data_IF_241941219808
#
_entry.id   IF_241941219808
#
_cell.length_a   1.000
_cell.length_b   1.000
_cell.length_c   1.000
_cell.angle_alpha   90.00
_cell.angle_beta   90.00
_cell.angle_gamma   90.00
#
_symmetry.space_group_name_H-M   'P 1'
#
loop_
_entity.id
_entity.type
_entity.pdbx_description
1 polymer ?
#
# COMPACT_ATOMS: atom_id res chain seq x y z
N UNK A 1 16.95 -16.05 9.24
CA UNK A 1 16.58 -14.86 8.79
C UNK A 1 17.19 -15.04 7.15
N UNK A 2 16.55 -15.12 5.93
CA UNK A 2 16.45 -15.09 4.65
C UNK A 2 16.03 -13.91 3.96
N UNK A 3 17.28 -13.27 3.48
CA UNK A 3 16.84 -11.86 3.27
C UNK A 3 16.64 -11.59 2.60
N UNK A 4 16.27 -12.51 1.27
CA UNK A 4 15.24 -12.50 0.00
C UNK A 4 13.74 -12.73 0.18
N UNK A 5 13.40 -13.96 1.30
CA UNK A 5 11.69 -13.91 1.33
C UNK A 5 11.63 -12.66 2.55
N UNK A 6 12.15 -11.88 2.98
CA UNK A 6 12.72 -10.33 3.94
C UNK A 6 12.41 -9.12 3.30
N UNK A 7 13.23 -9.23 1.92
CA UNK A 7 13.01 -8.05 0.85
C UNK A 7 11.68 -8.17 0.16
N UNK A 8 11.11 -9.55 -0.08
CA UNK A 8 9.92 -9.81 -0.90
C UNK A 8 8.85 -9.50 0.03
N UNK A 9 8.54 -9.72 1.12
CA UNK A 9 7.48 -9.66 2.08
C UNK A 9 7.15 -7.94 2.30
N UNK A 10 8.88 -7.69 2.48
CA UNK A 10 8.61 -5.78 2.36
C UNK A 10 7.88 -5.21 1.35
N UNK A 11 8.33 -5.21 0.47
CA UNK A 11 7.87 -5.05 -1.04
C UNK A 11 6.64 -5.25 -1.62
N UNK A 12 6.02 -6.17 -1.23
CA UNK A 12 4.98 -7.21 -1.80
C UNK A 12 3.57 -6.57 -0.33
N UNK A 13 3.74 -5.99 0.61
CA UNK A 13 2.97 -5.50 1.86
C UNK A 13 3.31 -3.72 1.54
N UNK A 14 4.25 -3.37 1.20
CA UNK A 14 4.66 -1.93 1.18
C UNK A 14 4.03 -1.55 0.08
N UNK A 15 4.12 -2.06 -1.06
CA UNK A 15 3.54 -1.30 -2.09
C UNK A 15 1.71 -1.18 -1.94
N UNK A 16 0.85 -2.26 -1.79
CA UNK A 16 -0.19 -1.77 -1.26
C UNK A 16 -0.48 -0.83 -0.24
N UNK A 17 0.40 -0.66 0.81
CA UNK A 17 -0.05 0.61 1.64
C UNK A 17 0.44 1.79 1.16
N UNK A 18 1.13 1.80 0.07
CA UNK A 18 1.37 3.21 -0.52
C UNK A 18 0.43 3.44 -1.36
N UNK A 19 0.05 2.45 -2.08
CA UNK A 19 -1.20 2.71 -3.16
C UNK A 19 -2.26 3.08 -2.77
N UNK A 20 -2.47 2.44 -1.35
CA UNK A 20 -3.78 2.96 -0.38
C UNK A 20 -3.43 4.19 0.56
N UNK A 21 -2.21 4.58 0.62
CA UNK A 21 -2.25 6.33 0.66
C UNK A 21 -2.03 7.29 -0.43
N UNK A 22 -1.74 6.97 -1.61
CA UNK A 22 -2.34 7.58 -2.44
C UNK A 22 -3.64 7.24 -3.79
N UNK A 23 -4.43 6.81 -2.88
CA UNK A 23 -5.53 6.62 -3.00
C UNK A 23 -6.48 8.06 -2.84
N UNK A 24 -7.78 8.17 -3.77
CA UNK A 24 -8.54 9.37 -3.63
C UNK A 24 -9.44 8.70 -2.06
N UNK A 25 -9.91 9.46 -1.07
CA UNK A 25 -10.65 9.41 -0.25
C UNK A 25 -12.12 8.86 -0.53
N UNK A 26 -12.92 9.07 -1.96
CA UNK A 26 -13.47 8.46 -2.39
C UNK A 26 -13.71 6.95 -2.87
N UNK A 27 -12.09 6.67 -2.80
CA UNK A 27 -12.14 5.00 -3.97
C UNK A 27 -11.75 4.29 -2.51
N UNK A 28 -10.78 4.95 -1.39
CA UNK A 28 -9.99 4.07 -0.34
C UNK A 28 -11.01 3.20 0.12
N UNK A 29 -11.94 3.28 0.16
CA UNK A 29 -12.80 1.31 0.68
C UNK A 29 -12.83 0.49 -0.81
N UNK A 30 -12.60 0.95 -1.89
CA UNK A 30 -12.86 0.06 -2.45
C UNK A 30 -11.30 -0.76 -3.19
N UNK A 31 -10.47 0.15 -2.56
CA UNK A 31 -9.04 -0.40 -2.66
C UNK A 31 -8.41 -0.99 -1.67
N UNK A 32 -9.10 -0.75 -0.40
CA UNK A 32 -9.42 -1.59 1.05
C UNK A 32 -9.98 -2.77 0.36
N UNK A 33 -10.71 -3.09 0.09
CA UNK A 33 -11.65 -4.50 -0.40
C UNK A 33 -10.37 -5.42 -1.26
N UNK A 34 -9.93 -4.38 -2.14
CA UNK A 34 -9.09 -5.13 -3.41
C UNK A 34 -7.79 -5.46 -2.20
N UNK A 35 -7.48 -5.17 -1.60
CA UNK A 35 -6.19 -5.38 -0.69
C UNK A 35 -6.35 -6.37 -0.04
N UNK A 36 -7.45 -6.75 0.85
CA UNK A 36 -7.71 -7.81 1.06
C UNK A 36 -7.52 -9.13 0.23
N UNK A 37 -7.44 -9.28 -1.14
CA UNK A 37 -6.67 -10.47 -1.66
C UNK A 37 -5.18 -10.59 -1.50
N UNK A 38 -4.36 -9.69 -1.50
CA UNK A 38 -2.75 -10.54 -1.33
C UNK A 38 -2.45 -10.52 0.31
N UNK A 39 -3.62 -9.76 1.17
CA UNK A 39 -2.91 -9.63 2.63
C UNK A 39 -3.70 -11.45 2.55
N UNK A 40 -4.78 -11.61 2.10
CA UNK A 40 -4.96 -13.30 2.41
C UNK A 40 -3.61 -14.15 1.63
N UNK A 41 -3.79 -13.37 0.89
CA UNK A 41 -2.04 -14.45 -0.18
C UNK A 41 -1.43 -14.44 0.74
N UNK A 42 -1.06 -13.57 1.37
CA UNK A 42 0.47 -13.30 2.29
C UNK A 42 -0.24 -14.12 3.15
N UNK A 43 -0.89 -14.09 3.95
CA UNK A 43 -1.29 -14.45 5.43
C UNK A 43 -1.25 -16.49 5.57
N UNK A 44 -2.17 -16.67 3.79
CA UNK A 44 -1.72 -18.28 3.92
C UNK A 44 -0.17 -19.00 3.27
N UNK A 45 0.68 -18.35 2.99
CA UNK A 45 2.21 -18.55 2.53
C UNK A 45 2.50 -18.77 3.76
N UNK A 46 2.76 -17.34 4.56
CA UNK A 46 2.92 -17.29 6.05
C UNK A 46 2.96 -18.71 6.89
N UNK A 47 1.77 -18.99 7.15
CA UNK A 47 1.27 -19.95 7.80
C UNK A 47 1.45 -21.30 6.85
N UNK A 48 1.76 -21.28 5.64
CA UNK A 48 2.22 -22.61 4.92
C UNK A 48 4.02 -23.15 5.34
N UNK A 49 4.47 -21.71 5.20
CA UNK A 49 6.06 -21.78 5.09
C UNK A 49 6.77 -21.38 6.42
N UNK A 50 5.95 -21.55 7.88
CA UNK A 50 6.16 -21.08 9.15
C UNK A 50 6.96 -20.15 9.26
N UNK A 51 6.75 -19.07 8.23
CA UNK A 51 7.92 -17.49 8.36
C UNK A 51 7.22 -16.81 9.40
N UNK A 52 6.57 -16.89 10.65
CA UNK A 52 6.01 -15.55 11.00
C UNK A 52 6.83 -14.60 11.30
N UNK A 53 7.54 -14.56 11.93
CA UNK A 53 8.97 -13.56 12.16
C UNK A 53 9.18 -12.96 11.18
N UNK A 54 9.75 -12.93 10.31
CA UNK A 54 10.09 -12.02 9.11
C UNK A 54 8.66 -11.48 8.67
N UNK A 55 7.36 -12.12 8.84
CA UNK A 55 6.57 -11.59 8.05
C UNK A 55 6.02 -10.19 8.78
N UNK A 56 5.67 -10.65 10.28
CA UNK A 56 5.70 -9.64 11.31
C UNK A 56 6.71 -8.10 10.94
N UNK A 57 8.22 -8.65 10.94
CA UNK A 57 9.06 -7.85 11.18
C UNK A 57 8.88 -7.14 9.26
N UNK A 58 8.66 -7.58 8.38
CA UNK A 58 8.22 -7.29 7.15
C UNK A 58 7.59 -5.79 7.09
N UNK A 59 6.44 -6.77 7.49
CA UNK A 59 5.17 -5.76 8.09
C UNK A 59 5.50 -4.34 9.01
N UNK A 60 6.29 -4.19 9.75
CA UNK A 60 6.78 -3.08 10.75
C UNK A 60 7.81 -2.26 9.82
N UNK A 61 8.78 -2.96 9.08
CA UNK A 61 9.44 -2.26 8.02
C UNK A 61 8.56 -1.55 7.26
N UNK A 62 7.67 -2.52 6.42
CA UNK A 62 7.16 -1.42 5.10
C UNK A 62 6.03 -0.57 5.82
N UNK A 63 5.64 -0.33 6.96
CA UNK A 63 4.57 0.82 7.62
C UNK A 63 5.45 1.83 8.02
N UNK A 64 7.07 1.79 8.71
CA UNK A 64 7.97 2.78 9.03
C UNK A 64 8.15 3.15 7.45
N UNK A 65 8.45 2.67 6.58
CA UNK A 65 8.83 2.96 5.25
C UNK A 65 7.66 4.13 4.28
N UNK A 66 6.58 3.36 4.46
CA UNK A 66 5.63 4.31 4.31
C UNK A 66 4.97 5.48 4.95
N UNK A 67 5.49 5.15 6.35
CA UNK A 67 5.18 6.60 7.09
C UNK A 67 6.49 7.13 6.91
N UNK A 68 7.36 7.30 6.73
CA UNK A 68 8.33 8.40 5.84
C UNK A 68 8.24 8.48 4.90
N UNK A 69 7.94 8.04 4.12
CA UNK A 69 7.52 8.55 2.24
C UNK A 69 6.22 9.67 2.76
N UNK A 70 5.58 9.26 3.61
CA UNK A 70 4.09 10.53 3.62
C UNK A 70 4.64 11.35 4.36
N UNK A 71 5.47 11.19 5.59
CA UNK A 71 5.56 12.55 6.40
C UNK A 71 6.93 13.05 5.53
N UNK A 72 7.18 13.07 5.04
CA UNK A 72 8.67 13.71 4.04
C UNK A 72 8.33 14.30 2.16
N UNK A 73 7.07 13.31 1.92
CA UNK A 73 7.22 13.53 0.72
C UNK A 73 5.61 13.73 0.68
N UNK A 74 4.45 12.67 0.98
CA UNK A 74 3.69 12.78 0.50
C UNK A 74 2.37 13.88 1.39
N UNK A 75 2.86 14.53 2.27
CA UNK A 75 2.23 15.95 2.64
C UNK A 75 2.28 16.47 1.99
N UNK A 76 2.99 16.93 1.02
CA UNK A 76 3.56 18.09 -0.08
C UNK A 76 2.91 17.89 -0.97
N UNK A 77 2.57 16.75 -1.86
CA UNK A 77 2.03 16.31 -2.59
C UNK A 77 0.66 15.61 -2.84
N UNK A 78 -0.16 16.43 -2.17
CA UNK A 78 -1.91 15.25 -2.17
C UNK A 78 -2.19 14.71 -3.33
N UNK A 79 -2.77 14.02 -3.35
CA UNK A 79 -3.85 13.30 -4.51
C UNK A 79 -4.67 14.25 -5.02
N UNK A 80 -4.53 14.24 -5.95
CA UNK A 80 -5.41 14.91 -7.07
C UNK A 80 -6.74 14.30 -6.92
N UNK A 81 -7.55 15.77 -7.07
CA UNK A 81 -9.25 14.80 -6.99
C UNK A 81 -9.77 15.26 -8.29
N UNK A 82 -10.74 14.31 -8.55
CA UNK A 82 -11.26 13.84 -9.86
C UNK A 82 -12.38 14.80 -10.19
N UNK A 83 -12.76 15.48 -9.69
CA UNK A 83 -13.98 16.85 -9.66
C UNK A 83 -13.51 18.12 -10.10
N UNK A 84 -12.10 17.83 -10.08
CA UNK A 84 -11.24 19.21 -10.77
C UNK A 84 -10.94 19.29 -11.93
N UNK A 85 -11.34 18.04 -12.75
CA UNK A 85 -10.98 17.56 -14.23
C UNK A 85 -11.86 18.70 -14.90
N UNK A 86 -11.24 19.86 -15.43
CA UNK A 86 -12.07 20.17 -16.64
C UNK A 86 -11.06 19.70 -18.06
N UNK A 87 -13.42 18.77 -18.86
CA UNK A 87 -13.33 18.68 -20.06
C UNK A 87 -13.03 20.14 -20.53
N UNK A 88 -11.96 19.71 -21.71
CA UNK A 88 -11.23 20.53 -22.90
C UNK A 88 -12.68 20.40 -23.89
N UNK A 89 -13.37 21.64 -24.09
CA UNK A 89 -14.77 21.70 -24.72
C UNK A 89 -15.94 21.57 -24.28
N UNK A 90 -16.17 20.80 -23.38
CA UNK A 90 -17.50 21.47 -22.32
C UNK A 90 -17.66 22.76 -21.93
N UNK A 91 -18.27 23.59 -22.76
CA UNK A 91 -19.38 24.79 -23.13
C UNK A 91 -20.40 24.52 -22.07
N UNK A 92 -20.63 24.92 -21.11
CA UNK A 92 -21.64 25.22 -19.83
C UNK A 92 -23.10 24.18 -20.25
#
# INVERSE_FOLDING_TARGET
>A
MDGSTFAFFTLLIGIPIFIYQRTEAKKRLIVLLVMLIPAELIRRYVWYRDVHTEAWIALIIALVINFLFWALIGRYNPVGSSDRIQVIGMDD
#
